data_IF_752341199111
#
_entry.id   IF_752341199111
#
_cell.length_a   1.000
_cell.length_b   1.000
_cell.length_c   1.000
_cell.angle_alpha   90.00
_cell.angle_beta   90.00
_cell.angle_gamma   90.00
#
_symmetry.space_group_name_H-M   'P 1'
#
loop_
_entity.id
_entity.type
_entity.pdbx_description
1 polymer ?
#
# COMPACT_ATOMS: atom_id res chain seq x y z
N UNK A 1 -19.85 -30.79 -59.64
CA UNK A 1 -20.19 -31.05 -58.29
C UNK A 1 -19.02 -30.21 -57.97
N UNK A 2 -19.56 -28.88 -56.89
CA UNK A 2 -18.55 -28.18 -56.49
C UNK A 2 -18.20 -28.54 -55.00
N UNK A 3 -17.10 -28.62 -54.34
CA UNK A 3 -17.36 -29.23 -53.22
C UNK A 3 -16.52 -27.30 -52.56
N UNK A 4 -17.31 -26.49 -51.66
CA UNK A 4 -17.36 -26.50 -51.12
C UNK A 4 -16.24 -25.97 -49.87
N UNK A 5 -15.16 -25.67 -49.65
CA UNK A 5 -14.36 -25.80 -48.35
C UNK A 5 -15.04 -24.76 -47.42
N UNK A 6 -14.84 -24.94 -46.63
CA UNK A 6 -15.20 -24.22 -45.05
C UNK A 6 -14.04 -23.79 -44.27
N UNK A 7 -13.69 -22.70 -44.87
CA UNK A 7 -12.14 -22.29 -43.39
C UNK A 7 -12.69 -22.12 -42.10
N UNK A 8 -12.04 -23.09 -41.42
CA UNK A 8 -12.49 -22.55 -39.79
C UNK A 8 -11.67 -22.09 -39.30
N UNK A 9 -12.37 -20.57 -39.18
CA UNK A 9 -11.08 -20.01 -38.36
C UNK A 9 -11.28 -19.98 -36.71
N UNK A 10 -9.86 -20.59 -36.93
CA UNK A 10 -9.62 -20.83 -35.72
C UNK A 10 -8.89 -19.37 -34.67
N UNK A 11 -10.03 -18.51 -34.08
CA UNK A 11 -9.33 -17.75 -33.30
C UNK A 11 -8.49 -17.90 -32.45
N UNK A 12 -7.14 -18.16 -32.50
CA UNK A 12 -6.48 -18.27 -31.74
C UNK A 12 -6.65 -16.83 -30.04
N UNK A 13 -7.69 -17.05 -29.32
CA UNK A 13 -7.52 -15.80 -28.09
C UNK A 13 -5.63 -16.04 -27.57
N UNK A 14 -5.17 -14.72 -27.56
CA UNK A 14 -4.41 -14.30 -26.77
C UNK A 14 -4.31 -14.27 -25.14
N UNK A 15 -3.84 -15.01 -24.45
CA UNK A 15 -4.18 -14.96 -23.26
C UNK A 15 -4.37 -13.86 -22.53
N UNK A 16 -5.44 -13.75 -22.09
CA UNK A 16 -5.83 -12.43 -21.53
C UNK A 16 -4.63 -12.34 -20.23
N UNK A 17 -3.72 -11.13 -20.48
CA UNK A 17 -2.94 -10.61 -19.47
C UNK A 17 -3.41 -10.62 -18.08
N UNK A 18 -1.99 -11.07 -17.10
CA UNK A 18 -3.05 -11.07 -15.83
C UNK A 18 -3.40 -10.00 -15.14
N UNK A 19 -4.32 -9.53 -14.11
CA UNK A 19 -4.35 -8.46 -13.42
C UNK A 19 -3.33 -8.51 -12.16
N UNK A 20 -2.99 -7.36 -12.15
CA UNK A 20 -2.10 -6.74 -11.26
C UNK A 20 -2.08 -6.44 -10.23
N UNK A 21 -1.31 -6.85 -8.83
CA UNK A 21 -1.26 -5.51 -8.09
C UNK A 21 -0.07 -4.61 -7.85
N UNK A 22 -0.18 -3.59 -8.43
CA UNK A 22 0.92 -3.33 -8.33
C UNK A 22 1.61 -2.30 -7.25
N UNK A 23 2.41 -2.12 -6.32
CA UNK A 23 2.61 -2.16 -4.90
C UNK A 23 4.18 -1.20 -5.44
N UNK A 24 3.98 0.44 -4.57
CA UNK A 24 4.39 1.52 -5.05
C UNK A 24 4.88 1.72 -3.16
N UNK A 25 6.35 1.07 -2.94
CA UNK A 25 6.67 1.67 -1.44
C UNK A 25 7.38 2.77 -1.52
N UNK A 26 7.47 3.66 -0.50
CA UNK A 26 7.41 5.40 -0.80
C UNK A 26 8.45 5.70 0.94
N UNK A 27 9.04 6.29 0.96
CA UNK A 27 9.24 6.87 2.08
C UNK A 27 8.46 8.00 2.38
N UNK A 28 7.95 8.23 3.62
CA UNK A 28 6.81 9.38 3.56
C UNK A 28 7.30 10.97 3.86
N UNK A 29 8.92 10.77 4.11
CA UNK A 29 9.39 12.09 4.14
C UNK A 29 9.83 12.35 2.85
N UNK A 30 10.03 11.98 1.30
CA UNK A 30 10.20 12.01 0.60
C UNK A 30 9.36 12.84 -0.91
N UNK A 31 9.02 14.05 -0.90
CA UNK A 31 8.02 14.28 -1.57
C UNK A 31 7.92 13.88 -3.20
N UNK A 32 9.17 13.52 -3.86
CA UNK A 32 9.80 12.90 -4.85
C UNK A 32 9.21 11.27 -5.32
N UNK A 33 8.51 11.32 -4.39
CA UNK A 33 8.16 9.76 -4.08
C UNK A 33 6.56 9.54 -4.60
N UNK A 34 5.98 10.47 -3.62
CA UNK A 34 4.34 10.73 -3.72
C UNK A 34 4.32 11.49 -5.22
N UNK A 35 5.26 12.13 -5.49
CA UNK A 35 5.15 12.89 -7.11
C UNK A 35 4.96 11.73 -8.59
N UNK A 36 6.03 10.77 -7.99
CA UNK A 36 5.87 9.77 -9.19
C UNK A 36 4.80 8.66 -8.93
N UNK A 37 4.49 8.75 -7.86
CA UNK A 37 3.47 8.26 -7.65
C UNK A 37 2.30 8.04 -8.42
N UNK A 38 1.92 9.83 -8.22
CA UNK A 38 0.81 10.63 -9.30
C UNK A 38 0.94 10.74 -10.17
N UNK A 39 2.04 10.40 -10.67
CA UNK A 39 2.80 10.01 -12.63
C UNK A 39 2.08 8.92 -12.94
N UNK A 40 2.79 8.07 -12.13
CA UNK A 40 2.08 6.05 -12.57
C UNK A 40 0.56 6.32 -12.14
N UNK A 41 0.13 7.12 -11.62
CA UNK A 41 -1.46 6.76 -11.33
C UNK A 41 -2.32 7.74 -12.77
N UNK A 42 -1.81 8.81 -13.43
CA UNK A 42 -2.40 8.79 -14.69
C UNK A 42 -1.68 8.44 -15.61
N UNK A 43 -0.36 7.78 -15.78
CA UNK A 43 -0.21 7.05 -16.83
C UNK A 43 -0.95 5.74 -17.12
N UNK A 44 -1.51 5.01 -15.80
CA UNK A 44 -2.37 4.30 -16.05
C UNK A 44 -3.98 3.99 -16.29
N UNK A 45 -4.00 5.94 -15.47
CA UNK A 45 -5.33 6.06 -15.86
C UNK A 45 -5.87 6.28 -17.35
N UNK A 46 -4.85 6.72 -17.68
CA UNK A 46 -4.27 7.40 -19.30
C UNK A 46 -4.54 6.39 -20.22
N UNK A 47 -4.10 4.61 -19.64
CA UNK A 47 -4.34 3.72 -20.10
C UNK A 47 -5.70 2.92 -20.46
N UNK A 48 -6.44 3.25 -19.21
CA UNK A 48 -7.38 2.45 -19.16
C UNK A 48 -7.24 1.51 -18.12
N UNK A 49 -6.55 1.21 -17.79
CA UNK A 49 -5.59 0.01 -17.15
C UNK A 49 -6.31 0.25 -15.67
N UNK A 50 -6.10 1.27 -14.46
CA UNK A 50 -6.28 1.43 -13.56
C UNK A 50 -7.57 1.44 -13.26
N UNK A 51 -7.73 0.04 -12.37
CA UNK A 51 -9.04 -0.18 -11.78
C UNK A 51 -9.55 0.23 -10.39
N UNK A 52 -8.46 0.82 -9.41
CA UNK A 52 -8.24 1.63 -8.42
C UNK A 52 -7.06 1.75 -7.65
N UNK A 53 -7.15 2.52 -6.94
CA UNK A 53 -6.13 3.39 -5.85
C UNK A 53 -6.34 2.76 -4.56
N UNK A 54 -5.38 1.72 -3.92
CA UNK A 54 -5.18 1.70 -2.19
C UNK A 54 -4.35 2.28 -1.56
N UNK A 55 -4.58 2.86 -0.56
CA UNK A 55 -4.33 3.67 0.20
C UNK A 55 -3.76 3.18 2.04
N UNK A 56 -2.32 3.25 2.20
CA UNK A 56 -1.62 3.01 3.15
C UNK A 56 -2.70 4.20 4.52
N UNK A 57 -2.73 5.47 3.92
CA UNK A 57 -2.69 6.61 4.13
C UNK A 57 -4.17 6.81 4.71
N UNK A 58 -5.32 6.11 4.46
CA UNK A 58 -6.65 5.86 5.09
C UNK A 58 -7.10 4.53 5.59
N UNK A 59 -8.44 4.87 6.61
CA UNK A 59 -8.67 3.45 6.85
C UNK A 59 -9.68 2.84 5.62
N UNK A 60 -9.63 1.23 6.05
CA UNK A 60 -10.27 0.48 5.50
C UNK A 60 -11.90 0.73 5.67
N UNK A 61 -12.26 1.08 4.51
CA UNK A 61 -14.03 1.41 4.43
C UNK A 61 -14.04 2.50 4.20
N UNK A 62 -13.27 3.43 4.31
CA UNK A 62 -13.49 4.75 3.56
C UNK A 62 -12.79 4.67 2.08
N UNK A 63 -13.86 5.42 1.26
CA UNK A 63 -13.54 5.71 -0.36
C UNK A 63 -14.15 6.52 -0.97
N UNK A 64 -13.67 6.93 -2.40
CA UNK A 64 -14.12 7.78 -3.03
C UNK A 64 -15.25 7.25 -4.08
N UNK A 65 -15.32 6.00 -3.82
CA UNK A 65 -16.75 5.79 -4.76
C UNK A 65 -18.26 6.23 -5.07
N UNK A 66 -18.38 6.51 -5.67
CA UNK A 66 -19.44 7.47 -5.82
C UNK A 66 -19.14 8.91 -6.35
N UNK A 67 -18.64 9.49 -5.84
CA UNK A 67 -18.08 11.08 -6.16
C UNK A 67 -17.91 11.07 -7.78
N UNK A 68 -18.39 12.10 -7.96
CA UNK A 68 -18.07 13.09 -9.59
C UNK A 68 -16.44 13.10 -9.78
N UNK A 69 -16.04 12.90 -11.00
CA UNK A 69 -14.69 13.18 -11.28
C UNK A 69 -14.26 14.57 -10.85
N UNK A 70 -15.42 15.57 -10.69
CA UNK A 70 -14.76 17.02 -10.62
C UNK A 70 -14.71 17.26 -9.19
N UNK A 71 -15.25 16.12 -8.01
CA UNK A 71 -15.15 16.55 -6.59
C UNK A 71 -14.00 17.43 -6.39
N UNK A 72 -14.29 18.33 -5.56
CA UNK A 72 -13.48 19.21 -4.68
C UNK A 72 -12.66 18.74 -3.91
N UNK A 73 -11.42 19.22 -3.64
CA UNK A 73 -10.28 18.07 -2.75
C UNK A 73 -11.05 18.17 -0.76
N UNK A 74 -11.90 19.09 -0.80
CA UNK A 74 -12.50 19.22 0.78
C UNK A 74 -13.62 17.65 0.65
N UNK A 75 -14.56 17.23 -0.30
CA UNK A 75 -15.42 16.03 -0.53
C UNK A 75 -14.68 15.32 -0.24
N UNK A 76 -13.51 14.90 -0.85
CA UNK A 76 -12.76 13.39 -1.20
C UNK A 76 -11.99 13.37 -0.12
N UNK A 77 -11.17 14.73 1.01
CA UNK A 77 -10.96 14.43 2.16
C UNK A 77 -11.79 14.24 3.34
N UNK A 78 -13.14 14.33 3.50
CA UNK A 78 -14.26 14.05 3.94
C UNK A 78 -14.62 12.54 3.66
N UNK A 79 -14.61 12.36 1.95
CA UNK A 79 -15.24 10.83 1.93
C UNK A 79 -14.08 10.02 2.64
N UNK A 80 -12.72 10.36 2.21
CA UNK A 80 -11.19 9.32 2.96
C UNK A 80 -11.65 8.81 4.57
N UNK A 81 -12.13 10.48 5.35
CA UNK A 81 -11.54 10.72 6.62
C UNK A 81 -10.55 10.93 6.84
N UNK A 82 -10.22 11.90 5.74
CA UNK A 82 -8.46 12.07 6.09
C UNK A 82 -7.71 12.78 7.35
N UNK A 83 -6.74 11.75 7.44
CA UNK A 83 -5.99 12.56 9.07
C UNK A 83 -4.87 13.33 8.46
N UNK A 84 -5.13 15.07 8.65
CA UNK A 84 -4.31 15.83 8.00
C UNK A 84 -2.98 15.37 9.10
N UNK A 85 -3.21 15.37 10.36
CA UNK A 85 -1.59 15.55 11.25
C UNK A 85 -0.81 14.29 10.78
N UNK A 86 -1.67 13.33 10.47
CA UNK A 86 -0.49 11.79 10.23
C UNK A 86 0.13 12.04 8.34
N UNK A 87 -1.18 12.43 7.77
CA UNK A 87 -0.97 12.18 6.41
C UNK A 87 -0.97 13.71 6.12
N UNK A 88 0.22 14.81 5.42
CA UNK A 88 -0.23 16.08 4.61
C UNK A 88 -0.88 15.70 3.87
N UNK A 89 -1.86 16.46 3.72
CA UNK A 89 -2.16 16.92 1.75
C UNK A 89 -1.80 16.67 1.04
N UNK A 90 -1.01 18.13 1.18
CA UNK A 90 -0.14 18.58 0.30
C UNK A 90 0.97 17.39 -0.58
N UNK A 91 1.19 16.39 0.06
CA UNK A 91 2.18 15.28 0.05
C UNK A 91 1.05 14.18 -1.01
N UNK A 92 0.12 13.86 -0.51
CA UNK A 92 -0.78 12.75 -1.19
C UNK A 92 -2.39 13.26 -1.98
N UNK A 93 -2.26 14.61 -1.80
CA UNK A 93 -3.89 14.83 -2.63
C UNK A 93 -3.42 15.43 -3.84
N UNK A 94 -2.41 15.32 -4.71
CA UNK A 94 -2.33 15.24 -6.05
C UNK A 94 -1.87 13.53 -6.20
N UNK A 95 -1.66 12.79 -5.98
CA UNK A 95 -2.07 11.41 -5.91
C UNK A 95 -3.24 11.05 -6.24
N UNK A 96 -4.15 11.18 -4.92
CA UNK A 96 -5.71 11.26 -5.06
C UNK A 96 -6.52 12.01 -5.50
N UNK A 97 -6.06 12.63 -5.84
CA UNK A 97 -7.01 14.10 -7.12
C UNK A 97 -6.98 13.31 -8.46
N UNK A 98 -5.64 12.53 -8.96
CA UNK A 98 -5.45 11.76 -10.18
C UNK A 98 -6.24 10.87 -10.59
N UNK A 99 -6.09 9.97 -9.40
CA UNK A 99 -7.40 8.95 -9.41
C UNK A 99 -8.61 9.65 -9.67
N UNK A 100 -9.27 10.47 -8.71
CA UNK A 100 -10.86 10.87 -8.58
C UNK A 100 -11.18 11.65 -9.74
N UNK A 101 -10.02 12.94 -10.18
CA UNK A 101 -10.34 12.98 -11.86
C UNK A 101 -10.67 11.94 -12.92
N UNK A 102 -9.52 10.78 -12.59
CA UNK A 102 -9.80 9.90 -14.25
C UNK A 102 -11.12 9.07 -13.66
N UNK A 103 -11.98 9.44 -12.87
CA UNK A 103 -12.78 8.46 -11.93
C UNK A 103 -12.72 7.14 -11.90
N UNK A 104 -11.81 6.95 -11.40
CA UNK A 104 -11.00 5.80 -10.77
C UNK A 104 -11.26 5.78 -8.94
N UNK A 105 -12.02 4.97 -8.61
CA UNK A 105 -11.70 4.86 -6.99
C UNK A 105 -11.05 5.13 -6.47
N UNK A 106 -10.81 5.45 -5.16
CA UNK A 106 -9.52 5.25 -3.79
C UNK A 106 -10.15 4.49 -2.81
N UNK A 107 -9.56 4.20 -2.35
CA UNK A 107 -10.00 3.22 -1.25
C UNK A 107 -8.80 3.17 -0.12
N UNK A 108 -9.34 3.57 1.42
CA UNK A 108 -8.14 3.44 1.97
C UNK A 108 -8.45 1.98 2.32
N UNK A 109 -7.06 1.13 2.81
CA UNK A 109 -6.42 0.44 3.03
C UNK A 109 -5.92 -0.30 4.25
N UNK A 110 -5.84 0.58 5.19
CA UNK A 110 -5.05 0.49 6.36
C UNK A 110 -6.15 0.04 7.06
N UNK A 111 -5.55 -0.93 8.43
CA UNK A 111 -6.12 -1.41 9.93
C UNK A 111 -6.95 -0.09 10.17
N UNK A 112 -8.72 -0.08 10.95
CA UNK A 112 -8.76 0.84 11.37
C UNK A 112 -7.96 1.06 12.95
N UNK A 113 -7.86 2.69 13.00
CA UNK A 113 -7.22 2.56 14.24
C UNK A 113 -7.58 1.88 15.75
N UNK A 114 -9.02 1.96 16.00
CA UNK A 114 -9.45 0.85 16.80
C UNK A 114 -8.56 -0.79 17.16
N UNK A 115 -8.85 -1.82 15.97
CA UNK A 115 -8.58 -2.23 15.62
C UNK A 115 -6.85 -2.76 15.90
N UNK A 116 -6.11 -1.65 15.79
CA UNK A 116 -4.66 -1.71 16.46
C UNK A 116 -3.85 -2.17 17.05
N UNK A 117 -4.73 -1.47 18.23
CA UNK A 117 -4.59 -1.92 19.57
C UNK A 117 -4.76 -3.61 19.76
N UNK A 118 -5.75 -4.43 19.29
CA UNK A 118 -6.01 -5.46 19.63
C UNK A 118 -5.11 -6.40 18.45
N UNK A 119 -4.56 -5.91 17.35
CA UNK A 119 -3.60 -6.64 17.17
C UNK A 119 -2.41 -7.00 17.51
N UNK A 120 -2.30 -6.31 18.40
CA UNK A 120 -1.24 -6.22 19.15
C UNK A 120 -1.17 -7.66 20.14
N UNK A 121 -2.35 -7.55 20.72
CA UNK A 121 -2.61 -8.68 21.88
C UNK A 121 -3.07 -10.06 20.84
N UNK A 122 -3.28 -10.08 19.76
CA UNK A 122 -3.57 -11.59 18.94
C UNK A 122 -2.22 -12.36 18.40
N UNK A 123 -2.26 -13.33 18.97
CA UNK A 123 -0.78 -14.59 18.73
C UNK A 123 -1.16 -14.84 17.98
N UNK A 124 -1.98 -15.36 17.11
CA UNK A 124 -2.41 -15.97 15.53
C UNK A 124 -1.66 -14.69 14.26
N UNK A 125 -0.93 -13.18 14.93
CA UNK A 125 -0.25 -12.67 13.66
C UNK A 125 0.69 -13.12 13.62
N UNK A 126 1.74 -14.13 14.71
CA UNK A 126 2.71 -14.56 14.70
C UNK A 126 3.23 -15.62 13.76
N UNK A 127 2.39 -16.31 13.20
CA UNK A 127 2.14 -17.35 12.57
C UNK A 127 1.08 -16.75 10.95
N UNK A 128 1.43 -16.06 10.82
CA UNK A 128 0.27 -15.00 9.72
C UNK A 128 1.25 -15.21 8.05
N UNK A 129 2.92 -14.93 8.87
CA UNK A 129 4.31 -14.53 8.25
C UNK A 129 5.08 -15.70 8.42
N UNK A 130 6.24 -15.64 7.30
CA UNK A 130 7.45 -16.82 8.04
C UNK A 130 8.33 -15.87 9.00
N UNK A 131 8.40 -16.57 9.70
CA UNK A 131 9.77 -16.33 11.23
C UNK A 131 10.60 -15.28 10.78
N UNK A 132 11.22 -15.82 9.19
CA UNK A 132 12.04 -14.13 9.10
C UNK A 132 11.84 -13.63 8.58
N UNK A 133 10.13 -13.28 8.14
CA UNK A 133 9.79 -11.86 7.94
C UNK A 133 9.40 -11.29 9.15
N UNK A 134 8.75 -12.14 10.31
CA UNK A 134 8.29 -11.66 11.30
C UNK A 134 9.94 -10.44 12.20
N UNK A 135 10.95 -11.57 12.15
CA UNK A 135 11.85 -11.20 12.53
C UNK A 135 12.78 -9.84 12.22
N UNK A 136 12.72 -9.71 10.60
CA UNK A 136 12.55 -8.26 9.98
C UNK A 136 12.11 -7.26 10.16
N UNK A 137 10.61 -7.71 10.46
CA UNK A 137 9.64 -6.55 11.08
C UNK A 137 9.97 -5.87 12.17
N UNK A 138 10.40 -6.87 13.42
CA UNK A 138 10.75 -6.51 14.61
C UNK A 138 12.11 -5.65 14.34
N UNK A 139 12.75 -6.08 13.38
CA UNK A 139 14.29 -5.17 13.28
C UNK A 139 13.27 -3.61 13.06
N UNK A 140 12.74 -3.71 11.80
CA UNK A 140 12.09 -2.30 11.39
C UNK A 140 11.42 -1.70 12.17
N UNK A 141 10.97 -2.36 13.10
CA UNK A 141 9.71 -1.33 14.20
C UNK A 141 10.56 -1.30 15.68
N UNK A 142 12.14 -1.82 15.92
CA UNK A 142 12.81 -0.79 16.48
C UNK A 142 13.58 0.25 16.21
N UNK A 143 14.21 -0.16 14.43
CA UNK A 143 14.77 1.22 13.81
C UNK A 143 14.10 2.36 13.65
N UNK A 144 12.75 1.91 12.88
CA UNK A 144 12.05 3.29 12.89
C UNK A 144 11.34 3.77 14.41
N UNK A 145 11.59 3.00 15.32
CA UNK A 145 11.60 4.12 17.08
C UNK A 145 13.15 4.58 17.29
N UNK A 146 13.83 4.07 16.84
CA UNK A 146 15.24 4.37 17.19
C UNK A 146 15.42 3.69 18.25
N UNK A 147 15.19 2.66 18.97
CA UNK A 147 15.48 1.97 19.63
C UNK A 147 15.01 2.44 20.94
N UNK A 148 14.34 3.07 20.96
CA UNK A 148 13.46 3.70 22.12
C UNK A 148 12.13 2.89 22.81
N UNK A 149 11.45 1.60 21.89
CA UNK A 149 10.85 1.18 22.64
C UNK A 149 11.27 -0.12 23.38
N UNK A 150 10.79 -0.67 24.57
CA UNK A 150 11.41 -2.01 25.23
C UNK A 150 11.12 -2.86 24.10
N UNK A 151 12.41 -3.93 24.71
CA UNK A 151 12.58 -4.97 23.53
C UNK A 151 10.61 -5.52 23.63
N UNK A 152 10.46 -5.85 24.69
CA UNK A 152 9.52 -6.76 24.83
C UNK A 152 8.21 -6.37 24.63
N UNK A 153 7.77 -5.22 23.90
CA UNK A 153 6.76 -4.89 23.07
C UNK A 153 6.89 -4.41 21.82
N UNK A 154 8.31 -5.23 20.87
CA UNK A 154 8.81 -5.40 19.58
C UNK A 154 7.71 -6.30 18.99
N UNK A 155 7.51 -7.33 19.27
CA UNK A 155 6.75 -8.60 19.04
C UNK A 155 5.40 -8.01 18.73
N UNK A 156 4.89 -7.06 19.77
CA UNK A 156 3.25 -6.80 19.72
C UNK A 156 3.31 -5.54 18.95
N UNK A 157 4.11 -5.06 18.66
CA UNK A 157 4.33 -3.93 17.30
C UNK A 157 4.52 -4.72 16.20
N UNK A 158 4.79 -5.88 15.68
CA UNK A 158 5.59 -6.19 14.17
C UNK A 158 3.79 -7.44 14.17
N UNK A 159 3.13 -7.62 15.17
CA UNK A 159 1.95 -8.03 14.90
C UNK A 159 1.02 -7.17 14.26
N UNK A 160 0.68 -5.60 15.05
CA UNK A 160 0.32 -4.39 14.20
C UNK A 160 0.33 -4.48 12.75
N UNK A 161 1.40 -4.47 12.43
CA UNK A 161 2.65 -4.32 11.02
C UNK A 161 1.86 -5.63 10.11
N UNK A 162 1.44 -6.49 10.46
CA UNK A 162 1.40 -7.94 9.89
C UNK A 162 -0.51 -7.76 9.50
N UNK A 163 -0.78 -7.33 10.64
CA UNK A 163 -2.37 -6.90 10.78
C UNK A 163 -2.64 -6.03 9.82
N UNK A 164 -1.91 -5.11 9.48
CA UNK A 164 -2.01 -4.30 8.39
C UNK A 164 -1.45 -4.75 7.19
N UNK A 165 -1.00 -4.91 7.08
CA UNK A 165 -0.62 -5.16 5.58
C UNK A 165 -1.62 -6.67 5.12
N UNK A 166 -2.23 -7.47 5.65
CA UNK A 166 -3.35 -8.30 5.75
C UNK A 166 -4.59 -7.64 5.11
N UNK A 167 -4.83 -6.84 6.26
CA UNK A 167 -6.00 -5.68 5.86
C UNK A 167 -5.72 -4.79 4.11
N UNK A 168 -4.62 -4.73 4.17
CA UNK A 168 -4.52 -3.64 2.73
C UNK A 168 -4.38 -5.05 1.44
N UNK A 169 -4.17 -6.02 1.64
CA UNK A 169 -4.00 -7.15 0.88
C UNK A 169 -5.70 -7.80 0.43
N UNK A 170 -6.10 -8.12 1.39
CA UNK A 170 -7.72 -8.18 1.29
C UNK A 170 -8.12 -7.18 0.85
N UNK A 171 -8.20 -5.74 1.04
CA UNK A 171 -8.54 -4.42 0.10
C UNK A 171 -8.15 -4.80 -1.44
N UNK A 172 -7.19 -4.53 -1.75
CA UNK A 172 -6.29 -4.77 -2.70
C UNK A 172 -7.38 -5.88 -3.75
N UNK A 173 -7.36 -7.24 -3.01
CA UNK A 173 -8.23 -8.49 -3.41
C UNK A 173 -9.62 -8.16 -3.69
N UNK A 174 -10.04 -7.15 -2.79
CA UNK A 174 -11.49 -6.72 -2.89
C UNK A 174 -11.70 -5.58 -4.35
N UNK A 175 -10.68 -4.75 -4.43
CA UNK A 175 -10.44 -3.69 -5.58
C UNK A 175 -10.57 -4.82 -6.83
N UNK A 176 -9.75 -5.78 -6.96
CA UNK A 176 -9.21 -6.76 -8.14
C UNK A 176 -10.84 -7.16 -8.55
N UNK A 177 -11.31 -8.00 -7.74
CA UNK A 177 -12.88 -8.69 -7.98
C UNK A 177 -13.74 -7.91 -9.46
N UNK A 178 -13.74 -8.88 -10.61
CA UNK A 178 -14.57 -8.16 -11.44
C UNK A 178 -14.25 -7.41 -12.36
N UNK A 179 -12.49 -7.26 -12.02
CA UNK A 179 -11.93 -5.96 -12.82
C UNK A 179 -11.18 -6.91 -14.75
N UNK A 180 -11.46 -5.77 -15.56
CA UNK A 180 -10.47 -6.93 -17.01
C UNK A 180 -9.20 -7.12 -16.82
N UNK A 181 -9.32 -8.20 -17.78
CA UNK A 181 -7.62 -8.36 -18.05
C UNK A 181 -6.79 -7.40 -17.68
N UNK A 182 -5.56 -7.77 -17.37
CA UNK A 182 -4.22 -6.52 -17.49
C UNK A 182 -5.09 -5.27 -16.61
N UNK A 183 -5.89 -5.23 -16.24
CA UNK A 183 -6.34 -3.84 -15.17
C UNK A 183 -5.20 -4.12 -13.83
N UNK A 184 -4.96 -2.98 -13.13
CA UNK A 184 -3.87 -2.90 -11.99
C UNK A 184 -4.48 -1.65 -11.08
N UNK A 185 -4.61 -2.80 -10.17
CA UNK A 185 -4.81 -2.07 -8.51
C UNK A 185 -3.40 -1.70 -7.88
N UNK A 186 -3.62 -0.37 -7.84
CA UNK A 186 -2.23 0.33 -7.71
C UNK A 186 -2.57 0.74 -5.79
N UNK A 187 -1.54 0.11 -4.66
CA UNK A 187 -1.42 0.44 -3.66
C UNK A 187 -0.18 1.24 -3.22
N UNK A 188 -0.46 2.48 -3.06
CA UNK A 188 0.87 3.39 -2.41
C UNK A 188 0.92 3.42 -0.78
N UNK A 189 1.88 3.11 -0.10
CA UNK A 189 2.20 2.79 1.05
C UNK A 189 3.80 2.67 1.21
N UNK A 190 4.24 2.56 2.57
CA UNK A 190 5.28 2.11 3.00
C UNK A 190 6.29 1.31 2.45
N UNK A 191 7.34 2.06 2.31
CA UNK A 191 8.31 0.47 1.63
C UNK A 191 8.58 -0.91 2.04
N UNK A 192 8.51 -0.86 2.94
CA UNK A 192 8.47 -2.09 4.38
C UNK A 192 6.93 -2.82 3.96
N UNK A 193 6.06 -2.36 3.85
CA UNK A 193 4.78 -2.58 3.33
C UNK A 193 4.18 -3.06 1.96
N UNK A 194 4.99 -2.85 0.92
CA UNK A 194 5.47 -3.11 -0.55
C UNK A 194 6.11 -4.54 -0.41
N UNK A 195 7.38 -4.39 0.29
CA UNK A 195 8.25 -5.58 -0.17
C UNK A 195 7.43 -7.04 0.47
N UNK A 196 8.21 -7.75 -1.04
CA UNK A 196 7.60 -9.45 -0.63
C UNK A 196 8.79 -9.85 0.77
N UNK A 197 9.36 -8.85 1.21
CA UNK A 197 10.48 -9.77 2.47
C UNK A 197 9.16 -9.78 3.85
N UNK A 198 8.84 -8.75 3.95
CA UNK A 198 8.13 -8.52 4.70
C UNK A 198 6.51 -8.09 4.63
N UNK A 199 6.02 -7.36 3.50
CA UNK A 199 4.77 -7.16 3.55
C UNK A 199 3.48 -7.82 2.68
N UNK A 200 2.64 -6.89 2.14
CA UNK A 200 1.50 -7.00 1.46
C UNK A 200 1.61 -8.21 0.61
N UNK A 201 2.87 -8.55 0.07
CA UNK A 201 3.01 -9.42 -1.04
C UNK A 201 3.19 -10.59 -0.47
N UNK A 202 3.50 -11.22 0.93
CA UNK A 202 3.15 -12.42 1.81
C UNK A 202 1.41 -12.63 2.34
N UNK A 203 0.93 -11.65 1.95
CA UNK A 203 -1.02 -11.76 2.35
C UNK A 203 -1.28 -11.72 1.20
N UNK A 204 -1.34 -11.61 -0.05
CA UNK A 204 -2.06 -11.37 -1.61
C UNK A 204 -2.73 -13.00 -1.64
N UNK A 205 -1.82 -14.46 -1.52
CA UNK A 205 -1.59 -15.35 -2.03
C UNK A 205 -3.08 -15.95 -1.48
N UNK A 206 -3.47 -15.52 0.04
CA UNK A 206 -4.87 -15.76 1.02
C UNK A 206 -5.66 -15.01 0.02
N UNK A 207 -5.58 -14.36 0.04
CA UNK A 207 -6.82 -13.28 -0.47
C UNK A 207 -7.28 -13.65 -1.84
N UNK A 208 -6.19 -13.08 -2.64
CA UNK A 208 -6.67 -13.37 -4.46
C UNK A 208 -5.13 -14.36 -5.12
N UNK A 209 -5.35 -15.34 -5.19
CA UNK A 209 -4.20 -16.53 -5.31
C UNK A 209 -4.08 -16.26 -6.46
N UNK A 210 -4.79 -15.67 -8.07
CA UNK A 210 -4.22 -15.85 -9.19
C UNK A 210 -3.87 -14.05 -9.56
N UNK A 211 -3.67 -13.08 -8.41
CA UNK A 211 -3.36 -11.67 -9.16
C UNK A 211 -1.98 -11.90 -8.96
N UNK A 212 -1.43 -11.31 -10.21
CA UNK A 212 0.14 -10.94 -10.31
C UNK A 212 0.52 -9.83 -9.34
N UNK A 213 1.76 -10.10 -8.71
CA UNK A 213 2.15 -9.21 -7.63
C UNK A 213 3.60 -8.30 -8.80
N UNK A 214 3.55 -7.00 -8.68
CA UNK A 214 4.51 -5.97 -8.88
C UNK A 214 4.73 -5.15 -8.01
N UNK A 215 6.03 -5.40 -6.99
CA UNK A 215 6.75 -4.61 -6.25
C UNK A 215 7.23 -3.44 -6.52
N UNK A 216 7.64 -2.42 -6.48
CA UNK A 216 8.72 -0.97 -6.36
C UNK A 216 8.74 -0.43 -5.64
N UNK A 217 9.83 -0.21 -5.28
CA UNK A 217 10.52 0.69 -4.03
C UNK A 217 10.83 2.25 -5.32
N UNK A 218 10.80 3.41 -4.60
CA UNK A 218 11.36 4.72 -4.81
C UNK A 218 12.44 4.65 -4.20
N UNK A 219 13.67 4.76 -4.38
CA UNK A 219 15.22 5.27 -3.62
C UNK A 219 15.37 6.40 -3.85
N UNK A 220 15.83 6.96 -3.01
CA UNK A 220 16.74 8.31 -2.66
C UNK A 220 17.59 8.01 -2.74
N UNK A 221 19.18 8.81 -3.63
CA UNK A 221 20.18 9.08 -3.22
C UNK A 221 20.58 8.86 -1.95
N UNK A 222 22.01 8.31 -1.80
CA UNK A 222 22.43 7.99 -0.29
C UNK A 222 21.25 7.09 0.71
N UNK A 223 20.30 6.72 0.55
CA UNK A 223 19.90 5.93 1.20
C UNK A 223 20.01 4.50 0.52
N UNK A 224 19.77 3.40 1.55
CA UNK A 224 20.03 2.18 1.35
C UNK A 224 18.93 1.69 0.51
N UNK A 225 19.10 0.72 -0.27
CA UNK A 225 18.08 0.64 -1.13
C UNK A 225 17.22 -0.99 -0.53
N UNK A 226 15.68 -0.75 -0.41
CA UNK A 226 15.19 -1.93 0.50
C UNK A 226 15.49 -3.12 -0.33
N UNK A 227 15.18 -4.38 0.13
CA UNK A 227 15.45 -5.43 -0.06
C UNK A 227 13.63 -6.18 -0.07
N UNK A 228 13.62 -6.98 -1.37
CA UNK A 228 12.48 -7.45 -1.56
C UNK A 228 11.57 -6.88 -2.77
N UNK A 229 12.25 -6.27 -3.54
CA UNK A 229 11.57 -5.50 -4.59
C UNK A 229 11.95 -6.20 -5.68
N UNK A 230 10.43 -6.05 -7.69
CA UNK A 230 11.42 -6.34 -8.15
C UNK A 230 11.71 -4.99 -9.19
N UNK A 231 11.30 -4.08 -8.52
CA UNK A 231 12.17 -2.92 -9.11
C UNK A 231 12.52 -1.64 -8.29
N UNK A 232 13.75 -1.22 -8.43
CA UNK A 232 13.74 -0.28 -7.76
C UNK A 232 13.72 1.40 -8.94
N UNK A 233 13.08 2.49 -8.25
CA UNK A 233 12.93 3.94 -8.85
C UNK A 233 13.50 5.00 -8.62
N UNK A 234 14.97 5.42 -8.94
CA UNK A 234 15.29 6.73 -8.49
C UNK A 234 14.33 7.67 -8.72
N UNK A 235 14.74 8.41 -7.13
CA UNK A 235 14.13 9.80 -6.69
C UNK A 235 14.55 10.61 -6.26
N UNK A 236 15.06 11.68 -6.76
CA UNK A 236 15.59 13.14 -5.77
C UNK A 236 15.06 13.22 -4.60
N UNK A 237 16.88 13.23 -4.26
CA UNK A 237 17.06 12.95 -2.86
C UNK A 237 16.83 14.24 -2.33
N UNK A 238 15.70 14.41 -1.19
CA UNK A 238 15.25 15.45 -0.30
C UNK A 238 16.16 15.63 0.86
N UNK A 239 16.91 16.41 1.60
CA UNK A 239 17.16 16.50 2.74
C UNK A 239 16.56 15.48 3.90
N UNK A 240 16.83 14.86 4.14
CA UNK A 240 16.05 14.24 5.28
C UNK A 240 16.28 14.80 7.01
N UNK A 241 15.09 15.01 7.50
CA UNK A 241 14.98 15.05 8.60
C UNK A 241 15.78 14.02 9.34
N UNK A 242 16.42 13.97 10.80
CA UNK A 242 17.33 13.48 11.56
C UNK A 242 15.76 12.85 12.48
N UNK A 243 15.08 11.86 12.07
CA UNK A 243 13.67 11.57 12.63
C UNK A 243 14.02 11.24 13.94
N UNK A 244 15.14 10.08 14.35
CA UNK A 244 15.50 9.67 15.79
C UNK A 244 15.89 11.28 16.17
N UNK A 245 16.88 11.96 16.51
CA UNK A 245 16.88 13.37 16.67
C UNK A 245 15.34 14.03 17.56
N UNK A 246 14.65 13.95 16.28
CA UNK A 246 12.77 14.21 16.43
C UNK A 246 12.12 13.72 17.71
N UNK A 247 12.33 12.53 17.45
CA UNK A 247 11.74 11.75 18.36
C UNK A 247 12.17 11.87 19.79
N UNK A 248 13.49 12.10 19.87
CA UNK A 248 14.38 12.05 21.17
C UNK A 248 13.90 13.18 22.08
N UNK A 249 13.74 14.51 21.32
CA UNK A 249 13.29 16.35 21.85
C UNK A 249 11.92 15.77 21.97
N UNK A 250 11.30 15.19 21.52
CA UNK A 250 9.59 15.29 21.13
C UNK A 250 8.91 14.07 22.19
N UNK A 251 9.87 13.30 22.97
CA UNK A 251 9.16 11.62 23.58
C UNK A 251 8.83 11.08 22.62
N UNK A 252 8.23 9.81 22.66
CA UNK A 252 7.65 8.76 22.38
C UNK A 252 6.23 9.48 22.65
N UNK A 253 5.16 9.16 21.39
CA UNK A 253 3.58 9.18 22.12
C UNK A 253 3.53 7.85 23.09
N UNK A 254 2.90 8.46 24.39
CA UNK A 254 2.69 7.31 25.43
C UNK A 254 1.78 6.28 25.02
N UNK A 255 2.24 5.05 24.55
CA UNK A 255 0.89 3.55 24.27
C UNK A 255 0.60 3.35 25.54
N UNK A 256 -0.35 4.14 25.83
CA UNK A 256 -1.11 4.01 27.03
C UNK A 256 -1.38 2.36 27.01
N UNK A 257 -0.55 1.38 27.94
CA UNK A 257 -1.12 0.24 28.05
C UNK A 257 -3.18 0.20 28.97
N UNK A 258 -3.61 -0.45 28.31
CA UNK A 258 -4.81 -0.63 29.03
C UNK A 258 -4.80 -1.50 29.97
N UNK A 259 -5.12 -0.08 31.15
CA UNK A 259 -5.59 -0.70 32.57
C UNK A 259 -6.01 -2.21 32.66
N UNK A 260 -5.58 -2.97 32.87
CA UNK A 260 -6.24 -4.36 33.58
C UNK A 260 -7.39 -3.82 34.16
N UNK A 261 -8.43 -4.06 34.07
CA UNK A 261 -9.67 -4.61 34.96
C UNK A 261 -10.28 -5.59 34.63
#
# INVERSE_FOLDING_TARGET
MKRLLTILWMSVGLPAGAQTAWLLGELHDQPDHQRQAAQIVDELAAQGRLQALVLEMAERGRHTQGLPRDAGEAQVREALAWQEAAWPWAAYGPVVMAAVRAGVPVHGGNLPRAELRAAMGQARWDDAVPASARERLVEAVRDGHCGLVPKTQLPAMARMQIARDDTLAATIAASARGAAPEAVVLLLTGAMHASRATGVPLHLPRHAPSLAVRSTAFVSEGRLAPEGFDELRPAEAQPSRDHCADLRERGMPAMTSPASR
#
